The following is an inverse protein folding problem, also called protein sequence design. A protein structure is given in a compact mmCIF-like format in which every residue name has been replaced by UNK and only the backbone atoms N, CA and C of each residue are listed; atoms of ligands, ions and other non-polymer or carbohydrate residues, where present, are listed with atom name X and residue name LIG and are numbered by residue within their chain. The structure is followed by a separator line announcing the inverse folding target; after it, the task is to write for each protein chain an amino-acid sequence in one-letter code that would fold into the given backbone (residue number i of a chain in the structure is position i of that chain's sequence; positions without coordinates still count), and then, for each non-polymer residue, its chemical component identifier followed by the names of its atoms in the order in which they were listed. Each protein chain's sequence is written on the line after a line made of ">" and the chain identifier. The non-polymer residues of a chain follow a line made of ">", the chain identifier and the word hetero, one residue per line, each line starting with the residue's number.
data_IF_022856186006
#
_entry.id   IF_022856186006
#
_cell.length_a   1.000
_cell.length_b   1.000
_cell.length_c   1.000
_cell.angle_alpha   90.00
_cell.angle_beta   90.00
_cell.angle_gamma   90.00
#
_symmetry.space_group_name_H-M   'P 1'
#
loop_
_entity.id
_entity.type
_entity.pdbx_description
1 polymer ?
#
# COMPACT_ATOMS: atom_id res chain seq x y z
N UNK A 1 14.47 -8.41 15.20
CA UNK A 1 14.14 -9.43 13.77
C UNK A 1 15.04 -9.07 12.95
N UNK A 2 16.00 -9.88 12.45
CA UNK A 2 16.44 -10.51 11.08
C UNK A 2 15.90 -10.72 10.21
N UNK A 3 15.98 -10.15 8.68
CA UNK A 3 15.09 -10.93 7.50
C UNK A 3 16.28 -10.85 6.78
N UNK A 4 16.07 -12.12 5.81
CA UNK A 4 16.91 -12.56 4.70
C UNK A 4 16.61 -12.22 3.35
N UNK A 5 17.30 -12.66 2.17
CA UNK A 5 17.20 -12.44 0.87
C UNK A 5 15.84 -12.67 0.52
N UNK A 6 15.63 -13.47 0.90
CA UNK A 6 14.27 -14.05 0.62
C UNK A 6 12.89 -13.41 0.91
N UNK A 7 12.96 -13.05 1.90
CA UNK A 7 12.23 -12.31 2.73
C UNK A 7 12.24 -10.66 1.89
N UNK A 8 13.02 -9.91 2.19
CA UNK A 8 13.53 -9.15 1.43
C UNK A 8 12.87 -9.11 -0.28
N UNK A 9 12.89 -9.88 -0.90
CA UNK A 9 12.48 -10.52 -1.86
C UNK A 9 10.77 -10.75 -1.89
N UNK A 10 10.56 -10.80 -1.25
CA UNK A 10 9.06 -11.31 -0.75
C UNK A 10 8.47 -9.98 -0.64
N UNK A 11 8.59 -9.09 0.34
CA UNK A 11 8.26 -8.17 0.51
C UNK A 11 8.86 -6.97 -0.61
N UNK A 12 9.62 -6.89 -1.24
CA UNK A 12 9.70 -6.14 -2.58
C UNK A 12 8.24 -6.61 -3.28
N UNK A 13 8.11 -7.79 -3.31
CA UNK A 13 6.64 -8.01 -4.51
C UNK A 13 5.55 -7.49 -3.87
N UNK A 14 5.27 -7.95 -2.51
CA UNK A 14 3.95 -7.49 -1.71
C UNK A 14 3.26 -6.44 -2.49
N UNK A 15 3.66 -5.02 -2.96
CA UNK A 15 2.82 -4.07 -3.61
C UNK A 15 2.65 -4.22 -5.09
N UNK A 16 3.35 -5.35 -6.23
CA UNK A 16 3.11 -5.58 -7.14
C UNK A 16 2.09 -6.44 -7.23
N UNK A 17 1.87 -7.19 -6.31
CA UNK A 17 0.66 -7.94 -6.33
C UNK A 17 -0.59 -7.72 -5.99
N UNK A 18 -0.48 -6.69 -4.52
CA UNK A 18 -1.14 -5.99 -4.30
C UNK A 18 -2.32 -4.67 -5.46
N UNK A 19 -1.12 -4.77 -6.38
CA UNK A 19 -1.80 -3.58 -7.81
C UNK A 19 -2.49 -4.59 -8.60
N UNK A 20 -2.05 -5.76 -8.91
CA UNK A 20 -2.30 -6.74 -9.55
C UNK A 20 -4.02 -7.31 -8.96
N UNK A 21 -3.95 -7.63 -7.50
CA UNK A 21 -4.98 -7.88 -6.84
C UNK A 21 -6.29 -7.30 -7.20
N UNK A 22 -6.20 -5.53 -6.54
CA UNK A 22 -6.72 -4.42 -7.22
C UNK A 22 -7.35 -4.19 -8.29
N UNK A 23 -6.44 -4.25 -9.44
CA UNK A 23 -6.87 -4.19 -10.68
C UNK A 23 -7.54 -5.07 -11.42
N UNK A 24 -7.49 -7.01 -10.90
CA UNK A 24 -8.00 -7.59 -11.61
C UNK A 24 -9.32 -7.73 -11.13
N UNK A 25 -9.40 -7.16 -9.58
CA UNK A 25 -11.01 -7.30 -8.85
C UNK A 25 -10.57 -8.99 -8.20
N UNK A 26 -9.70 -9.10 -7.82
CA UNK A 26 -9.04 -10.97 -7.52
C UNK A 26 -8.93 -10.82 -6.17
N UNK A 27 -10.24 -10.21 -5.61
CA UNK A 27 -10.44 -10.58 -3.73
C UNK A 27 -9.78 -11.76 -3.16
N UNK A 28 -9.37 -13.04 -3.38
CA UNK A 28 -8.67 -14.45 -2.78
C UNK A 28 -7.44 -14.17 -3.19
N UNK A 29 -7.01 -12.86 -4.31
CA UNK A 29 -5.33 -12.92 -4.15
C UNK A 29 -5.18 -11.76 -3.02
N UNK A 30 -5.99 -10.66 -3.13
CA UNK A 30 -6.06 -9.74 -2.19
C UNK A 30 -6.06 -10.47 -0.36
N UNK A 31 -6.49 -11.41 -0.74
CA UNK A 31 -6.46 -11.91 1.16
C UNK A 31 -5.31 -12.41 1.51
N UNK A 32 -4.27 -12.38 0.42
CA UNK A 32 -2.90 -13.13 1.06
C UNK A 32 -1.93 -11.59 1.10
N UNK A 33 -2.28 -10.41 0.71
CA UNK A 33 -1.48 -9.33 0.50
C UNK A 33 -1.33 -8.89 2.20
N UNK A 34 -3.19 -8.77 2.99
CA UNK A 34 -3.03 -8.31 4.35
C UNK A 34 -3.33 -9.57 4.89
N UNK A 35 -2.90 -9.25 6.47
CA UNK A 35 -3.58 -9.70 7.83
C UNK A 35 -5.46 -10.07 7.46
N UNK A 36 -6.11 -10.95 8.16
CA UNK A 36 -7.16 -10.94 8.61
C UNK A 36 -7.79 -9.56 9.39
N UNK A 37 -6.66 -8.83 10.21
CA UNK A 37 -7.42 -7.93 11.14
C UNK A 37 -6.43 -6.87 10.59
N UNK A 38 -6.17 -6.64 9.50
CA UNK A 38 -5.34 -5.85 8.96
C UNK A 38 -6.41 -4.15 9.03
N UNK A 39 -5.33 -3.35 9.24
CA UNK A 39 -5.87 -2.35 9.21
C UNK A 39 -5.49 -1.05 7.51
N UNK A 40 -6.11 -0.30 6.45
CA UNK A 40 -5.98 0.53 5.90
C UNK A 40 -6.60 1.52 6.24
N UNK A 41 -5.80 2.77 6.56
CA UNK A 41 -6.13 4.04 6.74
C UNK A 41 -5.74 4.79 5.31
N UNK A 42 -6.90 5.30 4.95
CA UNK A 42 -7.06 6.15 3.78
C UNK A 42 -7.52 7.72 4.14
N UNK A 43 -7.26 8.09 5.53
CA UNK A 43 -7.91 9.46 5.83
C UNK A 43 -6.51 10.12 4.81
N UNK A 44 -5.24 10.14 5.11
CA UNK A 44 -4.85 10.59 4.46
C UNK A 44 -5.12 11.06 2.37
N UNK A 45 -5.82 10.30 2.36
CA UNK A 45 -6.47 10.71 1.04
C UNK A 45 -8.14 10.99 0.93
N UNK A 46 -8.87 11.75 1.74
CA UNK A 46 -10.02 11.98 2.22
C UNK A 46 -11.17 10.71 2.33
N UNK A 47 -10.65 9.87 2.52
CA UNK A 47 -11.51 8.88 2.87
C UNK A 47 -11.57 8.29 4.45
N UNK A 48 -12.02 6.90 4.94
CA UNK A 48 -12.25 6.70 5.72
C UNK A 48 -11.05 5.39 6.18
N UNK A 49 -11.11 5.43 7.75
CA UNK A 49 -9.81 4.56 7.76
C UNK A 49 -10.76 2.63 7.73
N UNK A 50 -10.31 1.90 7.77
CA UNK A 50 -10.93 0.70 6.95
C UNK A 50 -10.20 -0.64 7.85
N UNK A 51 -11.30 -1.24 8.82
CA UNK A 51 -10.62 -2.34 9.97
C UNK A 51 -11.28 -3.80 9.34
N UNK A 52 -9.93 -4.42 9.21
CA UNK A 52 -9.99 -5.77 8.77
C UNK A 52 -10.46 -6.18 7.78
N UNK A 53 -9.58 -7.56 7.00
CA UNK A 53 -9.85 -7.53 5.94
C UNK A 53 -11.09 -7.93 5.27
N UNK A 54 -12.35 -8.33 5.59
CA UNK A 54 -13.24 -8.43 5.10
C UNK A 54 -13.74 -6.50 4.52
N UNK A 55 -13.92 -6.05 5.61
CA UNK A 55 -13.85 -4.05 5.30
C UNK A 55 -12.68 -3.66 4.13
N UNK A 56 -11.69 -4.44 3.96
CA UNK A 56 -11.23 -4.22 3.02
C UNK A 56 -11.20 -4.24 1.82
N UNK A 57 -11.89 -5.60 1.76
CA UNK A 57 -12.15 -6.32 0.24
C UNK A 57 -13.62 -5.92 -0.11
N UNK A 58 -14.53 -5.31 0.70
CA UNK A 58 -16.23 -4.40 0.91
C UNK A 58 -15.97 -3.02 -0.31
N UNK A 59 -14.97 -2.72 0.66
CA UNK A 59 -14.61 -1.39 0.36
C UNK A 59 -14.10 -1.22 -1.30
N UNK A 60 -13.00 -2.32 -1.37
CA UNK A 60 -12.62 -2.54 -2.71
C UNK A 60 -13.59 -2.55 -3.81
N UNK A 61 -14.01 -3.42 -3.38
CA UNK A 61 -15.40 -4.27 -3.99
C UNK A 61 -16.31 -3.32 -4.09
N UNK A 62 -16.98 -2.49 -4.13
CA UNK A 62 -17.99 -1.98 -3.65
C UNK A 62 -18.07 -0.32 -3.68
N UNK A 63 -17.52 0.34 -2.92
CA UNK A 63 -16.75 1.68 -2.52
C UNK A 63 -16.09 2.44 -3.09
N UNK A 64 -15.00 2.21 -3.58
CA UNK A 64 -13.99 2.34 -4.13
C UNK A 64 -13.90 2.85 -5.44
N UNK A 65 -13.45 4.21 -5.50
CA UNK A 65 -13.43 4.79 -7.03
C UNK A 65 -12.11 3.96 -7.56
N UNK A 66 -11.47 3.02 -8.51
CA UNK A 66 -10.56 2.58 -8.36
C UNK A 66 -9.92 2.96 -9.57
N UNK A 67 -9.00 3.12 -10.11
CA UNK A 67 -8.36 3.66 -11.08
C UNK A 67 -8.45 2.32 -11.89
N UNK A 68 -7.99 2.59 -13.15
CA UNK A 68 -7.85 1.71 -14.59
C UNK A 68 -6.45 1.04 -14.24
N UNK A 69 -5.57 1.05 -13.24
CA UNK A 69 -4.09 0.82 -13.28
C UNK A 69 -3.46 1.17 -12.52
N UNK A 70 -2.45 0.64 -11.21
CA UNK A 70 -1.83 0.96 -10.33
C UNK A 70 -0.66 0.53 -10.84
N UNK A 71 0.61 1.51 -10.64
CA UNK A 71 1.59 1.40 -11.24
C UNK A 71 2.87 1.53 -9.49
N UNK A 72 3.44 0.59 -8.89
CA UNK A 72 3.93 0.53 -7.97
C UNK A 72 5.86 1.09 -8.18
N UNK A 73 5.95 1.65 -7.22
CA UNK A 73 7.24 2.54 -7.62
C UNK A 73 8.23 2.91 -6.17
N UNK A 74 8.73 2.91 -6.24
CA UNK A 74 10.41 3.54 -5.10
C UNK A 74 9.75 1.83 -3.86
N UNK A 75 9.88 1.41 -4.18
CA UNK A 75 9.45 0.03 -3.51
C UNK A 75 10.96 -0.17 -2.20
N UNK A 76 10.79 0.00 -0.94
CA UNK A 76 11.78 -0.52 -0.21
C UNK A 76 11.51 -0.78 1.18
N UNK A 77 11.99 -1.58 2.07
CA UNK A 77 11.84 -1.90 3.31
C UNK A 77 13.14 -1.72 4.27
N UNK A 78 12.16 -1.04 5.54
CA UNK A 78 13.62 -0.65 6.73
C UNK A 78 12.73 -1.69 8.34
N UNK A 79 14.00 -1.82 8.67
CA UNK A 79 13.87 -3.19 9.86
C UNK A 79 14.29 -2.28 11.18
N UNK A 80 13.42 -2.14 12.04
CA UNK A 80 13.98 -1.47 13.22
C UNK A 80 13.45 -2.06 14.38
N UNK A 81 14.49 -2.66 15.42
CA UNK A 81 14.20 -4.05 16.13
C UNK A 81 13.27 -5.07 15.90
N UNK A 82 11.83 -5.15 16.11
CA UNK A 82 10.65 -5.94 15.59
C UNK A 82 9.97 -5.34 15.11
N UNK A 83 9.91 -4.65 14.35
CA UNK A 83 9.10 -3.90 13.35
C UNK A 83 9.49 -3.52 11.54
N UNK A 84 9.12 -3.92 10.66
CA UNK A 84 9.40 -3.97 9.62
C UNK A 84 8.58 -2.94 8.67
N UNK A 85 9.11 -2.09 8.22
CA UNK A 85 8.32 -1.04 7.61
C UNK A 85 8.57 -1.10 6.20
N UNK A 86 7.53 -0.97 5.14
CA UNK A 86 7.40 -1.10 3.67
C UNK A 86 7.15 -0.17 3.36
N UNK A 87 8.28 0.38 2.66
CA UNK A 87 7.65 2.21 1.60
C UNK A 87 7.46 1.62 0.74
N UNK A 88 6.34 2.50 -0.47
CA UNK A 88 5.99 2.29 -1.86
C UNK A 88 5.24 3.59 -2.20
N UNK A 89 5.50 3.75 -3.38
CA UNK A 89 4.67 4.83 -4.09
C UNK A 89 3.75 4.70 -5.48
N UNK A 90 2.37 5.06 -5.68
CA UNK A 90 2.16 4.70 -6.56
C UNK A 90 1.55 5.82 -7.34
N UNK A 91 1.71 5.53 -8.75
CA UNK A 91 1.11 6.14 -10.12
C UNK A 91 -0.14 5.13 -10.20
N UNK A 92 -1.23 5.83 -10.74
CA UNK A 92 -2.87 5.93 -10.84
C UNK A 92 -3.14 6.38 -11.96
N UNK A 93 -3.50 5.36 -13.13
CA UNK A 93 -4.02 6.01 -14.17
C UNK A 93 -6.14 6.67 -13.88
N UNK A 94 -6.32 7.18 -13.45
CA UNK A 94 -7.60 7.88 -13.31
C UNK A 94 -8.84 7.69 -14.50
N UNK A 95 -7.75 8.09 -15.79
CA UNK A 95 -8.76 7.64 -16.96
C UNK A 95 -9.12 9.50 -17.31
N UNK A 96 -9.19 9.56 -18.42
CA UNK A 96 -9.56 11.19 -18.94
C UNK A 96 -7.74 11.84 -19.47
N UNK A 97 -6.88 11.14 -19.31
CA UNK A 97 -5.95 12.06 -19.05
C UNK A 97 -5.42 12.08 -17.99
N UNK A 98 -6.07 11.65 -16.83
CA UNK A 98 -5.25 12.60 -15.32
C UNK A 98 -4.67 10.91 -14.79
N UNK A 99 -3.47 10.90 -14.30
CA UNK A 99 -2.86 10.39 -13.09
C UNK A 99 -3.00 11.07 -11.98
N UNK A 100 -3.12 10.16 -11.07
CA UNK A 100 -3.03 10.27 -9.60
C UNK A 100 -1.92 9.68 -9.23
N UNK A 101 -1.38 10.04 -7.67
CA UNK A 101 0.01 9.86 -6.98
C UNK A 101 -0.30 9.91 -5.45
N UNK A 102 0.29 8.45 -4.99
CA UNK A 102 0.00 8.36 -3.47
C UNK A 102 1.11 7.60 -2.85
N UNK A 103 1.90 7.91 -1.82
CA UNK A 103 2.43 7.06 -1.16
C UNK A 103 2.08 6.28 0.04
N UNK A 104 2.39 5.36 -0.04
CA UNK A 104 2.25 3.85 1.05
C UNK A 104 3.15 3.56 2.19
N UNK A 105 2.77 3.35 3.47
CA UNK A 105 3.70 3.22 4.58
C UNK A 105 2.99 1.78 5.01
N UNK A 106 3.56 0.74 5.18
CA UNK A 106 3.21 -0.43 5.83
C UNK A 106 3.66 -1.03 6.36
N UNK A 107 2.92 -1.23 8.01
CA UNK A 107 3.64 -2.48 8.75
C UNK A 107 3.18 -3.94 8.16
N UNK A 108 4.30 -4.27 8.25
CA UNK A 108 4.32 -5.72 7.77
C UNK A 108 5.06 -6.92 8.76
N UNK A 109 4.31 -7.88 8.42
CA UNK A 109 4.75 -9.32 9.61
C UNK A 109 4.30 -10.02 8.93
N UNK A 110 5.67 -11.22 9.49
CA UNK A 110 5.89 -12.18 9.15
C UNK A 110 5.35 -13.86 9.39
N UNK A 111 4.07 -13.93 8.65
CA UNK A 111 3.24 -15.13 9.01
C UNK A 111 3.66 -16.30 8.89
N UNK A 112 2.90 -17.39 9.22
CA UNK A 112 2.81 -18.57 8.64
C UNK A 112 3.25 -18.83 6.62
N UNK A 113 2.29 -18.26 6.54
CA UNK A 113 2.16 -17.85 5.04
C UNK A 113 2.96 -17.12 4.02
N UNK A 114 4.00 -16.41 4.74
CA UNK A 114 4.65 -15.44 4.62
C UNK A 114 4.71 -14.31 4.91
N UNK A 115 4.94 -13.03 4.40
CA UNK A 115 4.82 -11.51 4.73
C UNK A 115 3.14 -11.20 4.01
N UNK A 116 2.65 -10.24 5.41
CA UNK A 116 1.37 -9.58 5.26
C UNK A 116 1.53 -8.03 5.63
N UNK A 117 0.68 -7.34 5.32
CA UNK A 117 0.22 -5.82 5.75
C UNK A 117 -0.82 -6.38 6.77
N UNK A 118 0.51 -5.66 7.98
CA UNK A 118 -0.65 -5.38 8.74
C UNK A 118 -1.64 -4.09 9.23
N UNK A 119 -0.86 -2.92 8.88
CA UNK A 119 -1.43 -1.88 8.84
C UNK A 119 -0.87 -1.15 7.87
N UNK A 120 -1.71 -0.35 6.65
CA UNK A 120 -1.43 0.50 5.60
C UNK A 120 -2.08 2.08 6.16
N UNK A 121 -0.87 2.78 5.80
CA UNK A 121 -1.20 4.25 5.41
C UNK A 121 -1.14 4.60 3.97
N UNK A 122 -2.38 5.35 3.51
CA UNK A 122 -2.43 6.15 1.92
C UNK A 122 -2.50 7.20 1.88
N UNK A 123 -1.35 8.35 1.25
CA UNK A 123 -1.20 9.29 1.99
C UNK A 123 -1.37 10.26 0.22
N UNK A 124 -2.29 11.14 -0.01
CA UNK A 124 -1.30 12.12 -1.18
C UNK A 124 -0.62 12.90 -0.56
N UNK A 125 -0.11 13.84 0.46
CA UNK A 125 0.89 14.48 0.68
C UNK A 125 1.46 13.61 1.64
N UNK A 126 3.03 13.35 0.72
CA UNK A 126 4.39 12.65 1.55
C UNK A 126 4.44 12.89 3.11
N UNK A 127 4.45 12.00 3.63
CA UNK A 127 4.61 12.42 5.71
C UNK A 127 5.73 13.04 5.71
N UNK A 128 6.93 12.63 5.19
CA UNK A 128 8.38 13.12 5.40
C UNK A 128 8.81 14.40 4.12
N UNK A 129 8.03 14.75 3.39
CA UNK A 129 8.24 16.08 2.84
C UNK A 129 8.64 17.43 3.42
N UNK A 130 9.95 17.58 3.68
CA UNK A 130 9.99 18.91 3.84
C UNK A 130 9.76 19.86 3.31
N UNK A 131 9.00 21.27 3.20
CA UNK A 131 9.13 21.91 2.68
C UNK A 131 10.68 22.95 2.09
N UNK A 132 10.32 22.57 1.27
CA UNK A 132 11.73 23.40 -0.08
C UNK A 132 11.40 24.31 -0.57
N UNK A 133 12.04 25.19 -1.04
CA UNK A 133 11.73 26.33 -2.21
C UNK A 133 11.73 25.99 -3.43
N UNK A 134 11.84 25.01 -3.97
CA UNK A 134 11.88 24.59 -4.88
C UNK A 134 10.35 24.49 -5.47
N UNK A 135 9.55 23.90 -4.93
CA UNK A 135 7.69 23.42 -4.37
C UNK A 135 7.19 24.90 -4.80
N UNK A 136 7.51 26.04 -4.62
CA UNK A 136 7.21 27.52 -4.79
C UNK A 136 7.22 27.99 -5.86
N UNK A 137 8.03 27.19 -7.17
CA UNK A 137 8.27 27.59 -8.96
C UNK A 137 7.31 27.10 -9.96
N UNK A 138 6.11 27.26 -8.94
CA UNK A 138 5.03 27.63 -9.89
C UNK A 138 4.54 28.48 -10.53
#
# INVERSE_FOLDING_TARGET
>A
MDIDLADRLELHELPGRYGDAIDDRNWDRLRRIFTDDAVFDLTGVGSRRLEGLDDIVHFMNVEAAHPKTHMMTNIYVDVAEDTVTMNFRIVALLGKGFVGTASYYDHVVKTADGWRVKHRECMIHRRDKLDAPCDDNE
#
